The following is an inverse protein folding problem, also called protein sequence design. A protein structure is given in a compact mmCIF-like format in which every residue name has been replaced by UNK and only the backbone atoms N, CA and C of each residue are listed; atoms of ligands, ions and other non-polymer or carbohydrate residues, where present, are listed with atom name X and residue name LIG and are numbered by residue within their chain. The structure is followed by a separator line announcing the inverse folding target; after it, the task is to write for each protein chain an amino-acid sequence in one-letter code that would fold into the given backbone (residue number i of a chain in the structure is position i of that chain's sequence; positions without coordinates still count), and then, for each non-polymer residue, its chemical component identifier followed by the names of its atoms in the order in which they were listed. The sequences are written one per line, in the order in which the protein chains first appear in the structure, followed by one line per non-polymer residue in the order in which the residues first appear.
data_IF_354941553219
#
_entry.id   IF_354941553219
#
_cell.length_a   1.000
_cell.length_b   1.000
_cell.length_c   1.000
_cell.angle_alpha   90.00
_cell.angle_beta   90.00
_cell.angle_gamma   90.00
#
_symmetry.space_group_name_H-M   'P 1'
#
loop_
_entity.id
_entity.type
_entity.pdbx_description
1 polymer ?
#
# COMPACT_ATOMS: atom_id res chain seq x y z
N UNK A 1 -20.92 26.31 -17.40
CA UNK A 1 -20.28 25.55 -16.54
C UNK A 1 -20.04 24.61 -17.47
N UNK A 2 -20.61 23.49 -18.55
CA UNK A 2 -20.23 22.36 -19.55
C UNK A 2 -19.09 22.32 -20.09
N UNK A 3 -18.98 23.87 -20.85
CA UNK A 3 -17.74 24.34 -21.43
C UNK A 3 -16.20 24.19 -21.08
N UNK A 4 -16.46 24.69 -19.43
CA UNK A 4 -15.29 24.72 -18.77
C UNK A 4 -14.77 23.26 -18.06
N UNK A 5 -15.96 22.46 -17.57
CA UNK A 5 -15.52 21.05 -17.37
C UNK A 5 -14.70 20.21 -18.47
N UNK A 6 -15.59 20.50 -19.65
CA UNK A 6 -14.87 20.03 -20.63
C UNK A 6 -13.47 20.35 -21.51
N UNK A 7 -13.48 21.62 -21.38
CA UNK A 7 -12.15 22.29 -21.32
C UNK A 7 -10.82 21.32 -20.17
N UNK A 8 -11.24 21.50 -19.15
CA UNK A 8 -10.23 20.69 -18.01
C UNK A 8 -10.23 19.87 -18.15
N UNK A 9 -11.31 18.70 -18.69
CA UNK A 9 -11.13 17.13 -18.82
C UNK A 9 -9.79 17.29 -20.23
N UNK A 10 -10.13 18.05 -20.99
CA UNK A 10 -9.11 17.69 -22.30
C UNK A 10 -8.14 18.44 -21.78
N UNK A 11 -7.86 19.48 -20.77
CA UNK A 11 -6.05 19.85 -20.35
C UNK A 11 -6.04 18.67 -19.22
N UNK A 12 -6.19 17.87 -18.65
CA UNK A 12 -6.10 16.77 -17.64
C UNK A 12 -5.84 15.82 -18.49
N UNK A 13 -5.98 15.27 -19.75
CA UNK A 13 -6.22 13.77 -20.45
C UNK A 13 -4.73 14.78 -21.65
N UNK A 14 -5.05 15.66 -22.50
CA UNK A 14 -3.90 16.36 -23.44
C UNK A 14 -2.32 16.50 -22.85
N UNK A 15 -2.46 17.22 -21.58
CA UNK A 15 -1.16 17.50 -21.15
C UNK A 15 -0.24 15.82 -20.75
N UNK A 16 -1.19 15.18 -20.07
CA UNK A 16 -0.09 14.39 -19.96
C UNK A 16 -0.02 12.98 -21.04
N UNK A 17 -0.74 13.07 -21.91
CA UNK A 17 -0.32 12.62 -23.47
C UNK A 17 0.69 13.37 -24.25
N UNK A 18 0.66 14.45 -24.28
CA UNK A 18 2.08 15.34 -24.92
C UNK A 18 2.97 15.22 -24.07
N UNK A 19 3.43 15.17 -22.89
CA UNK A 19 4.40 15.03 -22.11
C UNK A 19 4.63 13.77 -22.14
N UNK A 20 4.16 12.51 -22.90
CA UNK A 20 4.91 11.04 -22.50
C UNK A 20 4.69 10.66 -24.28
N UNK A 21 4.20 11.83 -25.27
CA UNK A 21 4.65 11.65 -26.36
C UNK A 21 6.05 11.38 -27.06
N UNK A 22 7.28 12.04 -26.81
CA UNK A 22 8.54 12.26 -26.98
C UNK A 22 9.32 10.45 -26.30
N UNK A 23 8.56 10.24 -26.02
CA UNK A 23 9.40 8.67 -25.00
C UNK A 23 8.30 7.19 -25.61
N UNK A 24 7.73 7.67 -26.43
CA UNK A 24 7.43 6.26 -27.14
C UNK A 24 6.26 5.62 -26.02
N UNK A 25 5.72 6.13 -24.87
CA UNK A 25 5.31 5.32 -23.88
C UNK A 25 4.13 5.98 -23.93
N UNK A 26 2.87 4.65 -23.17
CA UNK A 26 1.75 5.02 -22.78
C UNK A 26 1.71 5.82 -21.73
N UNK A 27 0.99 7.02 -21.69
CA UNK A 27 0.70 8.19 -20.61
C UNK A 27 0.76 7.88 -19.62
N UNK A 28 0.21 6.94 -19.08
CA UNK A 28 -0.42 6.33 -17.52
C UNK A 28 0.84 5.49 -17.30
N UNK A 29 1.93 5.00 -17.96
CA UNK A 29 2.72 3.74 -17.82
C UNK A 29 3.84 4.84 -17.51
N UNK A 30 4.09 6.64 -18.20
CA UNK A 30 5.04 7.08 -18.24
C UNK A 30 4.47 8.13 -16.77
N UNK A 31 3.51 8.36 -17.06
CA UNK A 31 3.30 9.27 -14.93
C UNK A 31 3.71 8.42 -13.80
N UNK A 32 3.48 7.13 -13.79
CA UNK A 32 3.45 6.19 -13.01
C UNK A 32 5.13 6.28 -12.54
N UNK A 33 5.89 6.00 -13.88
CA UNK A 33 7.68 5.94 -13.62
C UNK A 33 7.93 7.47 -13.68
N UNK A 34 7.45 8.62 -13.33
CA UNK A 34 7.88 10.29 -12.78
C UNK A 34 7.86 10.16 -11.79
N UNK A 35 6.10 9.72 -11.00
CA UNK A 35 6.26 9.71 -9.84
C UNK A 35 6.60 9.05 -8.78
N UNK A 36 6.71 7.79 -9.25
CA UNK A 36 7.74 6.78 -8.53
C UNK A 36 9.41 7.26 -8.69
N UNK A 37 9.29 7.99 -9.50
CA UNK A 37 11.20 8.20 -9.53
C UNK A 37 11.28 9.69 -8.79
N UNK A 38 10.77 10.13 -8.62
CA UNK A 38 10.60 11.80 -8.28
C UNK A 38 10.75 11.61 -6.52
N UNK A 39 9.68 10.67 -6.11
CA UNK A 39 8.96 10.54 -4.75
C UNK A 39 10.18 9.09 -4.02
N UNK A 40 11.14 8.25 -5.14
CA UNK A 40 12.32 7.80 -4.66
C UNK A 40 13.26 8.82 -4.46
N UNK A 41 13.67 9.43 -5.21
CA UNK A 41 14.74 10.27 -4.90
C UNK A 41 14.72 11.26 -4.23
N UNK A 42 13.21 12.08 -3.91
CA UNK A 42 13.14 12.65 -2.52
C UNK A 42 13.28 12.22 -0.95
N UNK A 43 12.76 11.18 -1.09
CA UNK A 43 12.39 10.24 -0.19
C UNK A 43 14.08 9.54 -0.04
N UNK A 44 14.52 9.19 -0.70
CA UNK A 44 15.84 8.43 -0.65
C UNK A 44 17.35 9.82 -0.03
N UNK A 45 16.81 10.86 -0.44
CA UNK A 45 17.81 11.72 0.05
C UNK A 45 17.02 11.75 1.79
N UNK A 46 16.02 12.11 2.20
CA UNK A 46 15.35 12.04 3.20
C UNK A 46 16.03 10.97 4.34
N UNK A 47 15.69 9.63 3.51
CA UNK A 47 16.60 8.80 4.45
C UNK A 47 17.80 8.48 5.12
N UNK A 48 18.51 8.86 4.03
CA UNK A 48 20.08 8.80 4.49
C UNK A 48 20.58 9.41 4.89
N UNK A 49 20.06 10.81 5.09
CA UNK A 49 19.82 11.88 6.52
C UNK A 49 19.44 10.71 7.73
N UNK A 50 18.53 9.99 7.48
CA UNK A 50 18.04 9.14 9.06
C UNK A 50 18.92 7.93 9.45
N UNK A 51 19.41 7.30 7.86
CA UNK A 51 19.96 5.79 8.42
C UNK A 51 21.18 5.72 9.64
N UNK A 52 22.43 6.49 9.69
CA UNK A 52 23.33 7.01 10.24
C UNK A 52 22.41 6.58 11.88
N UNK A 53 21.43 6.96 12.51
CA UNK A 53 21.01 7.18 13.86
C UNK A 53 19.88 5.98 13.78
N UNK A 54 19.68 4.80 13.20
CA UNK A 54 19.72 3.50 13.22
C UNK A 54 20.48 2.25 13.39
N UNK A 55 19.98 1.16 13.99
CA UNK A 55 21.07 -0.03 13.88
C UNK A 55 20.22 -1.03 13.53
N UNK A 56 21.08 -2.09 12.44
CA UNK A 56 20.53 -3.32 12.00
C UNK A 56 19.09 -3.38 11.18
N UNK A 57 18.25 -4.00 11.62
CA UNK A 57 16.84 -4.31 11.03
C UNK A 57 16.34 -3.05 11.46
N UNK A 58 16.26 -2.41 11.81
CA UNK A 58 15.62 -0.94 12.10
C UNK A 58 15.69 0.23 11.15
N UNK A 59 17.13 -0.21 10.21
CA UNK A 59 17.11 0.62 9.15
C UNK A 59 16.14 0.06 8.06
N UNK A 60 15.69 -0.77 7.57
CA UNK A 60 14.91 -1.22 7.23
C UNK A 60 13.48 -0.70 7.14
N UNK A 61 12.94 -0.58 8.01
CA UNK A 61 12.19 0.01 8.48
C UNK A 61 11.41 1.47 8.19
N UNK A 62 12.39 2.41 8.23
CA UNK A 62 12.49 3.44 7.71
C UNK A 62 12.32 3.48 6.00
N UNK A 63 11.96 2.32 5.27
CA UNK A 63 12.05 2.56 3.81
C UNK A 63 10.49 1.78 3.71
N UNK A 64 9.65 1.59 4.65
CA UNK A 64 7.96 1.15 4.72
C UNK A 64 7.62 2.96 3.92
N UNK A 65 7.97 3.43 4.57
CA UNK A 65 7.66 4.74 4.76
C UNK A 65 7.58 5.77 2.94
N UNK A 66 8.67 5.17 2.29
CA UNK A 66 9.10 5.75 1.24
C UNK A 66 8.15 4.65 0.02
N UNK A 67 8.58 3.06 0.70
CA UNK A 67 7.53 2.20 -0.24
C UNK A 67 6.34 2.84 -0.60
N UNK A 68 5.48 2.75 0.98
CA UNK A 68 4.17 3.52 0.71
C UNK A 68 3.91 4.93 0.07
N UNK A 69 4.68 6.27 0.05
CA UNK A 69 4.67 7.27 -0.09
C UNK A 69 4.90 7.21 -1.58
N UNK A 70 5.98 6.52 -1.95
CA UNK A 70 6.14 6.23 -4.03
C UNK A 70 4.51 5.78 -4.41
N UNK A 71 4.44 4.56 -3.87
CA UNK A 71 2.96 3.65 -4.32
C UNK A 71 2.02 4.51 -4.48
N UNK A 72 1.36 5.61 -3.43
CA UNK A 72 0.61 6.58 -3.24
C UNK A 72 1.05 7.54 -4.37
N UNK A 73 1.87 8.34 -4.83
CA UNK A 73 2.39 8.54 -5.70
C UNK A 73 1.57 8.07 -7.05
N UNK A 74 1.96 6.91 -7.05
CA UNK A 74 1.83 6.03 -8.51
C UNK A 74 0.36 6.04 -9.05
N UNK A 75 -0.73 5.48 -7.87
CA UNK A 75 -2.13 5.07 -7.84
C UNK A 75 -2.53 6.81 -7.80
N UNK A 76 -1.95 7.79 -6.91
CA UNK A 76 -2.15 8.93 -7.53
C UNK A 76 -2.58 9.61 -8.94
N UNK A 77 -1.48 9.86 -9.03
CA UNK A 77 -1.51 10.07 -10.99
C UNK A 77 -1.94 9.00 -11.98
N UNK A 78 -2.28 7.58 -11.92
CA UNK A 78 -2.86 6.72 -12.17
C UNK A 78 -5.01 6.87 -12.53
N UNK A 79 -4.82 7.72 -11.28
CA UNK A 79 -6.67 8.59 -11.13
C UNK A 79 -6.72 9.72 -12.29
N UNK A 80 -5.52 10.45 -13.02
CA UNK A 80 -5.83 11.41 -13.55
C UNK A 80 -5.27 10.99 -15.10
N UNK A 81 -4.57 10.09 -15.53
CA UNK A 81 -4.24 9.42 -16.62
C UNK A 81 -5.17 8.26 -17.10
N UNK A 82 -5.90 7.51 -16.16
CA UNK A 82 -6.78 6.07 -16.32
C UNK A 82 -8.43 6.37 -16.01
N UNK A 83 -8.28 7.98 -15.77
CA UNK A 83 -9.54 8.42 -15.17
C UNK A 83 -10.98 7.85 -15.86
N UNK A 84 -11.37 7.00 -17.07
CA UNK A 84 -12.15 6.69 -18.01
C UNK A 84 -12.04 5.09 -17.16
N UNK A 85 -11.46 4.15 -16.60
CA UNK A 85 -11.44 2.92 -16.31
C UNK A 85 -11.90 3.04 -14.90
N UNK A 86 -11.09 4.07 -13.73
CA UNK A 86 -11.91 4.67 -12.62
C UNK A 86 -12.74 4.90 -12.36
N UNK A 87 -13.43 5.71 -13.05
CA UNK A 87 -14.90 6.39 -12.51
C UNK A 87 -16.09 5.51 -12.75
N UNK A 88 -15.92 4.58 -13.47
CA UNK A 88 -17.14 3.36 -13.32
C UNK A 88 -17.28 2.82 -11.61
N UNK A 89 -16.42 2.56 -11.45
CA UNK A 89 -16.06 1.92 -9.73
C UNK A 89 -16.70 2.58 -8.80
N UNK A 90 -16.80 3.97 -9.02
CA UNK A 90 -17.57 4.86 -8.08
C UNK A 90 -19.21 4.18 -7.98
N UNK A 91 -19.60 4.20 -6.83
CA UNK A 91 -20.68 3.40 -6.72
C UNK A 91 -21.36 4.45 -7.82
N UNK A 92 -23.02 3.75 -8.22
CA UNK A 92 -23.94 4.73 -8.95
C UNK A 92 -24.90 5.51 -8.93
N UNK A 93 -24.72 5.20 -7.24
CA UNK A 93 -25.68 6.11 -6.24
C UNK A 93 -24.71 8.52 -5.60
N UNK A 94 -23.30 7.73 -5.84
CA UNK A 94 -22.71 9.11 -5.94
C UNK A 94 -22.81 9.69 -6.74
N UNK A 95 -22.92 10.99 -6.89
CA UNK A 95 -22.64 11.72 -8.44
C UNK A 95 -21.66 12.28 -8.71
N UNK A 96 -21.47 12.64 -10.01
CA UNK A 96 -19.94 13.43 -10.27
C UNK A 96 -18.92 12.21 -10.55
N UNK A 97 -18.82 11.13 -10.63
CA UNK A 97 -17.70 10.26 -10.44
C UNK A 97 -16.30 10.59 -10.56
N UNK A 98 -15.98 11.53 -11.67
CA UNK A 98 -15.05 11.46 -12.58
C UNK A 98 -14.56 13.04 -11.70
N UNK A 99 -15.44 13.90 -10.74
CA UNK A 99 -14.59 14.81 -9.47
C UNK A 99 -14.63 13.84 -8.53
N UNK A 100 -14.70 12.95 -8.00
CA UNK A 100 -14.38 12.58 -6.78
C UNK A 100 -12.97 11.40 -7.46
N UNK A 101 -12.58 11.15 -8.58
CA UNK A 101 -11.39 10.28 -9.32
C UNK A 101 -10.44 11.19 -9.27
N UNK A 102 -10.94 12.72 -9.99
CA UNK A 102 -9.61 13.78 -9.47
C UNK A 102 -9.18 13.90 -7.99
N UNK A 103 -10.15 14.08 -7.19
CA UNK A 103 -10.02 14.13 -5.64
C UNK A 103 -9.11 13.48 -5.16
N UNK A 104 -9.71 12.06 -4.94
CA UNK A 104 -8.60 11.27 -4.35
C UNK A 104 -6.95 10.91 -5.04
N UNK A 105 -7.37 11.30 -6.46
CA UNK A 105 -5.85 10.89 -7.03
C UNK A 105 -5.11 12.44 -6.56
N UNK A 106 -5.56 13.62 -6.21
CA UNK A 106 -4.77 14.71 -6.25
C UNK A 106 -4.60 14.25 -4.54
N UNK A 107 -5.33 14.03 -3.41
CA UNK A 107 -5.19 13.70 -2.16
C UNK A 107 -4.11 12.95 -2.41
N UNK A 108 -4.02 11.49 -2.86
CA UNK A 108 -2.86 10.80 -2.72
C UNK A 108 -1.21 11.11 -3.33
N UNK A 109 -1.69 11.94 -4.37
CA UNK A 109 0.01 13.17 -4.56
C UNK A 109 -0.20 13.89 -3.23
N UNK A 110 -0.73 14.47 -3.19
CA UNK A 110 -0.31 15.57 -1.85
C UNK A 110 -0.17 14.56 -0.46
N UNK A 111 -0.69 13.52 -0.38
CA UNK A 111 -0.52 12.66 0.99
C UNK A 111 1.15 12.05 0.45
N UNK A 112 1.41 11.16 -0.76
CA UNK A 112 2.34 10.80 -1.21
C UNK A 112 3.88 11.94 -0.80
N UNK A 113 3.90 13.37 -1.02
CA UNK A 113 4.76 14.07 -0.59
C UNK A 113 4.55 14.67 0.47
N UNK A 114 3.42 14.40 1.22
CA UNK A 114 3.79 14.99 2.82
C UNK A 114 4.58 13.45 3.60
N UNK A 115 3.65 12.76 3.07
CA UNK A 115 4.30 11.26 4.02
C UNK A 115 6.17 11.37 3.59
N UNK A 116 6.88 11.06 2.53
CA UNK A 116 8.31 11.40 1.81
C UNK A 116 8.84 12.47 2.63
N UNK A 117 8.05 13.52 2.62
CA UNK A 117 9.23 14.91 3.41
C UNK A 117 8.80 14.57 4.93
N UNK A 118 8.03 14.35 5.65
CA UNK A 118 7.28 14.23 6.64
C UNK A 118 6.78 15.55 7.33
N UNK A 119 5.94 16.46 6.26
CA UNK A 119 5.23 17.60 6.82
C UNK A 119 3.84 17.12 6.75
N UNK A 120 3.28 17.35 8.05
CA UNK A 120 1.89 16.80 8.00
C UNK A 120 1.82 15.26 8.08
N UNK A 121 2.52 14.62 7.63
CA UNK A 121 2.91 13.23 7.50
C UNK A 121 1.67 12.65 7.99
N UNK A 122 1.62 12.84 9.41
CA UNK A 122 0.45 11.94 10.45
C UNK A 122 -0.49 11.96 9.86
N UNK A 123 -1.45 13.68 9.60
CA UNK A 123 -2.63 13.76 8.99
C UNK A 123 -2.89 13.30 7.64
N UNK A 124 -1.74 13.18 6.66
CA UNK A 124 -1.95 12.52 5.58
C UNK A 124 -2.07 10.94 5.84
N UNK A 125 -1.50 10.63 6.33
CA UNK A 125 -1.59 9.23 6.81
C UNK A 125 -2.79 8.84 7.22
N UNK A 126 -3.43 9.22 7.93
CA UNK A 126 -4.74 9.27 8.36
C UNK A 126 -6.08 9.68 7.85
N UNK A 127 -5.74 10.76 6.86
CA UNK A 127 -6.96 10.93 5.52
C UNK A 127 -6.26 9.32 4.78
N UNK A 128 -5.62 9.30 4.06
CA UNK A 128 -5.28 8.14 3.48
C UNK A 128 -5.88 6.89 4.32
N UNK A 129 -5.45 6.54 5.18
CA UNK A 129 -6.69 5.33 6.11
C UNK A 129 -7.25 5.67 6.14
N UNK A 130 -8.48 6.38 6.01
CA UNK A 130 -9.71 6.98 6.04
C UNK A 130 -10.04 6.45 5.05
N UNK A 131 -9.76 7.03 3.55
CA UNK A 131 -9.81 7.49 2.55
C UNK A 131 -9.91 5.00 1.75
N UNK A 132 -9.23 4.48 2.29
CA UNK A 132 -9.44 3.02 2.19
C UNK A 132 -9.87 2.51 2.84
N UNK A 133 -10.34 2.97 3.95
CA UNK A 133 -11.38 2.28 4.97
C UNK A 133 -12.80 3.11 4.47
N UNK A 134 -13.03 3.95 3.57
CA UNK A 134 -14.37 3.94 3.18
C UNK A 134 -14.19 3.27 2.01
N UNK A 135 -13.51 3.21 0.98
CA UNK A 135 -13.15 2.32 0.03
C UNK A 135 -14.22 0.68 0.13
N UNK A 136 -13.40 0.44 1.91
CA UNK A 136 -13.96 -0.90 2.13
C UNK A 136 -15.46 -0.91 2.33
N UNK A 137 -15.40 0.27 3.08
CA UNK A 137 -17.67 -0.07 3.32
C UNK A 137 -18.12 0.25 2.77
N UNK A 138 -17.87 1.31 1.42
CA UNK A 138 -18.30 1.99 0.48
C UNK A 138 -18.75 0.75 -0.99
N UNK A 139 -17.27 0.35 -1.32
CA UNK A 139 -17.22 -0.46 -2.63
C UNK A 139 -17.16 -2.07 -2.06
N UNK A 140 -16.07 -2.02 -1.65
CA UNK A 140 -15.76 -3.20 -1.58
C UNK A 140 -16.44 -4.55 -1.25
N UNK A 141 -16.73 -4.19 0.39
CA UNK A 141 -17.40 -4.83 1.17
C UNK A 141 -18.71 -5.15 0.94
N UNK A 142 -19.53 -4.31 0.33
CA UNK A 142 -20.82 -4.47 -1.07
C UNK A 142 -20.42 -5.77 -1.99
N UNK A 143 -19.14 -5.18 -2.74
CA UNK A 143 -18.86 -5.89 -3.75
C UNK A 143 -18.95 -7.42 -3.16
N UNK A 144 -17.84 -7.85 -2.40
CA UNK A 144 -17.67 -9.21 -2.05
C UNK A 144 -19.32 -9.71 -1.13
N UNK A 145 -20.23 -8.82 -0.18
CA UNK A 145 -21.45 -9.42 0.12
C UNK A 145 -22.37 -9.71 -1.03
N UNK A 146 -22.04 -9.16 -2.41
CA UNK A 146 -23.01 -9.52 -3.53
C UNK A 146 -22.24 -10.84 -4.28
N UNK A 147 -21.15 -11.09 -4.05
CA UNK A 147 -20.25 -12.51 -4.61
C UNK A 147 -19.48 -13.26 -3.38
N UNK A 148 -20.13 -13.58 -2.25
CA UNK A 148 -19.31 -13.98 -1.29
C UNK A 148 -18.38 -15.11 -1.49
N UNK A 149 -18.73 -16.12 -2.79
CA UNK A 149 -18.00 -17.28 -2.77
C UNK A 149 -16.57 -17.15 -3.80
N UNK A 150 -16.35 -15.10 -4.13
CA UNK A 150 -15.42 -14.99 -4.78
C UNK A 150 -14.09 -14.51 -4.59
N UNK A 151 -13.36 -15.49 -4.28
CA UNK A 151 -12.11 -14.66 -3.33
C UNK A 151 -11.14 -13.73 -3.42
N UNK A 152 -11.27 -12.95 -4.88
CA UNK A 152 -10.79 -12.34 -5.54
C UNK A 152 -11.86 -10.75 -5.00
N UNK A 153 -12.64 -11.14 -4.47
CA UNK A 153 -13.64 -9.87 -4.35
C UNK A 153 -12.79 -9.60 -2.79
N UNK A 154 -12.87 -10.54 -1.82
CA UNK A 154 -12.56 -10.57 -0.41
C UNK A 154 -10.96 -10.05 -0.78
N UNK A 155 -10.48 -10.78 -1.19
CA UNK A 155 -8.62 -10.58 -1.21
C UNK A 155 -8.22 -8.99 -1.57
N UNK A 156 -9.26 -7.86 -2.55
CA UNK A 156 -9.41 -6.70 -3.27
C UNK A 156 -10.02 -6.06 -1.72
N UNK A 157 -10.77 -6.76 -1.05
CA UNK A 157 -11.32 -5.80 0.43
C UNK A 157 -10.38 -5.77 1.35
N UNK A 158 -10.01 -6.82 1.18
CA UNK A 158 -9.09 -6.79 2.69
C UNK A 158 -7.33 -6.31 2.41
N UNK A 159 -7.34 -5.93 0.74
CA UNK A 159 -6.29 -5.45 0.47
C UNK A 159 -6.68 -3.84 0.81
N UNK A 160 -7.88 -3.17 1.01
CA UNK A 160 -8.01 -1.91 1.23
C UNK A 160 -7.74 -2.04 2.53
N UNK A 161 -8.16 -3.15 3.18
CA UNK A 161 -8.27 -3.10 5.36
C UNK A 161 -6.91 -3.12 5.14
N UNK A 162 -6.09 -3.84 4.84
CA UNK A 162 -4.05 -3.59 4.84
C UNK A 162 -3.89 -2.42 4.62
N UNK A 163 -4.04 -1.84 3.77
CA UNK A 163 -3.41 -0.41 3.30
C UNK A 163 -3.91 0.36 4.21
N UNK A 164 -5.31 0.40 4.78
CA UNK A 164 -5.90 1.40 5.73
C UNK A 164 -4.89 1.41 6.94
N UNK A 165 -4.79 0.19 7.31
CA UNK A 165 -4.40 -0.07 8.52
C UNK A 165 -2.61 0.13 8.91
N UNK A 166 -1.73 -0.38 7.53
CA UNK A 166 -0.55 0.53 7.85
C UNK A 166 -0.37 2.50 7.61
N UNK A 167 -1.52 2.80 6.97
CA UNK A 167 -1.59 4.27 7.05
C UNK A 167 -1.78 4.77 8.83
N UNK A 168 -2.64 3.88 9.18
CA UNK A 168 -2.94 4.37 10.84
C UNK A 168 -1.84 4.27 11.53
N UNK A 169 -1.16 2.89 11.45
CA UNK A 169 0.53 2.67 12.08
C UNK A 169 0.79 3.64 12.22
N UNK A 170 1.29 4.26 11.17
CA UNK A 170 1.94 5.32 11.14
C UNK A 170 1.84 6.90 11.11
N UNK A 171 0.48 6.72 11.51
CA UNK A 171 -0.24 8.46 12.02
C UNK A 171 -0.69 8.15 13.52
N UNK A 172 -0.26 6.71 14.16
CA UNK A 172 -0.66 6.82 15.25
C UNK A 172 0.66 6.09 15.98
N UNK A 173 1.86 6.45 15.19
CA UNK A 173 3.20 6.14 15.85
C UNK A 173 3.37 7.12 16.68
N UNK A 174 4.48 6.89 17.56
CA UNK A 174 4.73 8.06 19.05
C UNK A 174 6.00 8.75 18.32
N UNK A 175 5.71 9.59 17.73
CA UNK A 175 6.78 10.73 17.40
C UNK A 175 7.41 11.44 17.93
N UNK A 176 7.34 11.44 19.24
CA UNK A 176 8.03 12.63 20.50
C UNK A 176 7.39 12.09 21.70
N UNK A 177 8.49 11.58 22.56
CA UNK A 177 8.47 11.21 24.38
C UNK A 177 7.90 12.06 24.87
N UNK A 178 6.73 12.62 24.49
CA UNK A 178 5.44 13.04 25.26
C UNK A 178 4.71 12.23 26.53
N UNK A 179 4.99 12.32 27.59
CA UNK A 179 4.35 11.05 28.38
C UNK A 179 2.65 11.95 28.09
N UNK A 180 2.16 10.66 27.97
CA UNK A 180 0.70 10.68 27.74
C UNK A 180 -0.55 10.31 28.87
N UNK A 181 -1.33 11.30 29.43
CA UNK A 181 -2.04 10.95 29.99
C UNK A 181 -2.68 9.77 30.90
N UNK A 182 -3.15 8.99 32.08
CA UNK A 182 -3.18 7.56 32.24
C UNK A 182 -4.98 7.50 31.46
N UNK A 183 -6.11 8.44 31.48
CA UNK A 183 -7.20 7.54 31.10
C UNK A 183 -7.56 7.99 29.64
N UNK A 184 -6.60 8.55 28.93
CA UNK A 184 -6.60 8.57 27.45
C UNK A 184 -5.63 7.56 26.48
N UNK A 185 -5.03 6.74 27.81
CA UNK A 185 -3.48 6.03 27.48
C UNK A 185 -4.45 4.42 27.32
N UNK A 186 -5.89 4.13 27.83
CA UNK A 186 -6.80 3.11 27.53
C UNK A 186 -7.54 3.28 26.51
N UNK A 187 -7.90 3.84 25.94
CA UNK A 187 -8.71 4.55 24.88
C UNK A 187 -7.55 4.75 23.34
N UNK A 188 -6.06 4.67 23.57
CA UNK A 188 -5.11 4.91 22.85
C UNK A 188 -4.88 3.52 22.57
N UNK A 189 -4.91 2.42 23.68
CA UNK A 189 -4.21 1.06 23.29
C UNK A 189 -5.66 0.46 22.39
N UNK A 190 -6.44 0.19 22.95
CA UNK A 190 -7.56 0.00 21.91
C UNK A 190 -8.07 0.42 20.38
N UNK A 191 -7.16 1.90 20.02
CA UNK A 191 -6.95 2.25 18.79
C UNK A 191 -5.40 2.02 18.18
N UNK A 192 -4.46 1.55 19.10
CA UNK A 192 -3.54 0.68 18.78
C UNK A 192 -3.59 -0.70 18.68
N UNK A 193 -4.93 -0.76 18.87
CA UNK A 193 -4.42 -2.38 18.55
C UNK A 193 -5.58 -2.55 16.82
N UNK A 194 -6.02 -1.54 16.55
CA UNK A 194 -6.58 -1.77 14.75
C UNK A 194 -6.17 -1.70 14.01
N UNK A 195 -4.58 -0.81 13.65
CA UNK A 195 -3.74 -1.71 12.30
C UNK A 195 -3.25 -2.97 12.48
N UNK A 196 -3.10 -3.11 13.59
CA UNK A 196 -2.45 -4.49 13.83
C UNK A 196 -3.69 -5.65 13.16
N UNK A 197 -5.44 -5.36 13.88
CA UNK A 197 -6.40 -6.37 13.12
C UNK A 197 -6.21 -6.46 11.68
N UNK A 198 -6.21 -4.65 11.31
CA UNK A 198 -6.40 -4.40 9.81
C UNK A 198 -5.65 -4.74 8.57
N UNK A 199 -4.11 -5.26 9.51
CA UNK A 199 -2.93 -5.80 8.41
C UNK A 199 -3.09 -7.18 8.63
N UNK A 200 -3.47 -8.13 9.98
CA UNK A 200 -3.27 -9.29 10.41
C UNK A 200 -4.60 -9.99 9.98
N UNK A 201 -5.62 -10.13 9.77
CA UNK A 201 -7.04 -10.59 9.21
C UNK A 201 -6.89 -10.84 7.58
N UNK A 202 -6.03 -9.87 6.70
CA UNK A 202 -5.70 -9.96 5.44
C UNK A 202 -4.43 -11.07 5.50
N UNK A 203 -3.57 -10.81 5.99
CA UNK A 203 -2.44 -11.17 6.04
C UNK A 203 -2.27 -12.69 6.31
N UNK A 204 -3.60 -13.26 7.12
CA UNK A 204 -3.65 -14.74 7.64
C UNK A 204 -4.87 -15.28 6.56
N UNK A 205 -5.75 -14.50 5.68
CA UNK A 205 -6.44 -14.79 4.61
C UNK A 205 -5.81 -14.94 3.72
N UNK A 206 -4.41 -14.18 3.23
CA UNK A 206 -3.50 -14.34 1.94
C UNK A 206 -2.94 -15.13 1.80
N UNK A 207 -2.05 -15.93 3.14
CA UNK A 207 -1.87 -16.82 3.78
C UNK A 207 -2.03 -18.36 3.26
N UNK A 208 -3.47 -18.26 3.91
CA UNK A 208 -4.30 -19.20 3.60
C UNK A 208 -4.67 -19.43 2.15
N UNK A 209 -5.03 -18.41 1.66
CA UNK A 209 -4.58 -18.19 -0.27
C UNK A 209 -3.42 -18.93 -1.09
N UNK A 210 -2.27 -18.59 -0.83
CA UNK A 210 -1.22 -18.79 -1.32
C UNK A 210 -1.09 -20.37 -0.99
N UNK A 211 -1.56 -21.21 0.08
CA UNK A 211 -1.69 -22.22 0.27
C UNK A 211 -2.80 -23.27 -0.17
N UNK A 212 -3.63 -22.42 -0.98
CA UNK A 212 -4.70 -23.23 -1.41
C UNK A 212 -4.39 -22.91 -2.93
N UNK A 213 -3.62 -21.97 -3.29
CA UNK A 213 -3.49 -21.32 -5.08
C UNK A 213 -2.34 -20.95 -5.50
N UNK A 214 -1.32 -21.98 -4.69
CA UNK A 214 0.37 -21.38 -4.95
C UNK A 214 0.71 -21.18 -6.71
N UNK A 215 -0.34 -21.20 -7.89
CA UNK A 215 0.20 -20.75 -9.31
C UNK A 215 0.45 -19.29 -9.16
N UNK A 216 -0.87 -18.16 -8.20
CA UNK A 216 -0.70 -16.89 -8.50
C UNK A 216 0.54 -16.29 -7.29
N UNK A 217 0.37 -14.86 -8.31
CA UNK A 217 1.70 -13.78 -7.31
C UNK A 217 1.63 -14.01 -6.11
N UNK A 218 2.76 -14.14 -5.36
CA UNK A 218 2.54 -13.78 -3.84
C UNK A 218 2.79 -12.69 -3.56
N UNK A 219 2.19 -12.30 -1.95
CA UNK A 219 1.97 -11.62 -1.64
C UNK A 219 0.13 -11.06 -1.31
N UNK A 220 -0.55 -10.36 -2.24
CA UNK A 220 -1.88 -10.13 -2.29
C UNK A 220 -2.30 -11.29 -3.56
N UNK A 221 -3.20 -11.81 -3.26
CA UNK A 221 -3.67 -13.28 -3.99
C UNK A 221 -4.87 -12.93 -4.92
N UNK A 222 -4.37 -11.88 -5.71
CA UNK A 222 -5.19 -11.68 -6.77
C UNK A 222 -4.84 -12.34 -8.46
N UNK A 223 -5.37 -11.98 -9.21
CA UNK A 223 -5.76 -12.72 -10.37
C UNK A 223 -4.43 -13.41 -11.19
N UNK A 224 -3.47 -12.47 -10.90
CA UNK A 224 -1.79 -12.25 -11.77
C UNK A 224 -1.62 -13.92 -11.52
N UNK A 225 -0.87 -14.57 -12.48
CA UNK A 225 -0.43 -16.07 -12.65
C UNK A 225 0.94 -15.64 -12.24
N UNK A 226 1.44 -16.37 -11.68
CA UNK A 226 3.47 -16.34 -11.14
C UNK A 226 3.77 -16.41 -12.95
N UNK A 227 4.76 -16.13 -14.06
CA UNK A 227 5.40 -16.59 -15.01
C UNK A 227 5.96 -17.96 -15.05
N UNK A 228 6.13 -18.70 -15.69
CA UNK A 228 6.46 -20.23 -15.64
C UNK A 228 8.16 -19.72 -15.60
N UNK A 229 8.89 -18.66 -16.24
CA UNK A 229 10.69 -18.42 -16.46
C UNK A 229 10.31 -18.06 -14.87
N UNK A 230 9.68 -17.67 -14.01
CA UNK A 230 10.54 -17.42 -12.73
C UNK A 230 10.91 -18.76 -11.72
N UNK A 231 12.31 -18.83 -11.34
CA UNK A 231 12.55 -19.87 -10.73
C UNK A 231 11.88 -20.17 -9.30
N UNK A 232 11.44 -21.47 -8.87
CA UNK A 232 10.83 -21.89 -7.67
C UNK A 232 9.45 -21.45 -7.57
N UNK A 233 8.89 -20.72 -8.68
CA UNK A 233 7.81 -19.88 -8.38
C UNK A 233 6.25 -20.25 -7.80
N UNK A 234 6.29 -21.82 -7.16
CA UNK A 234 5.39 -22.63 -6.79
C UNK A 234 5.95 -22.31 -4.95
N UNK A 235 7.06 -23.09 -5.14
CA UNK A 235 8.01 -23.09 -3.74
C UNK A 235 7.58 -21.45 -2.90
N UNK A 236 8.45 -20.62 -3.93
CA UNK A 236 8.16 -19.68 -3.24
C UNK A 236 6.75 -18.87 -2.62
N UNK A 237 5.49 -19.57 -3.75
CA UNK A 237 4.23 -18.80 -3.23
C UNK A 237 3.87 -19.61 -2.05
N UNK A 238 4.19 -20.22 -1.72
CA UNK A 238 4.37 -21.27 -0.33
C UNK A 238 4.57 -21.07 0.75
N UNK A 239 5.98 -20.82 0.39
CA UNK A 239 7.04 -19.74 1.70
C UNK A 239 6.40 -18.15 1.93
N UNK A 240 5.72 -17.53 1.20
CA UNK A 240 5.70 -16.32 1.30
C UNK A 240 3.96 -16.72 2.30
N UNK A 241 3.35 -17.72 1.77
CA UNK A 241 1.74 -18.06 2.45
C UNK A 241 1.95 -18.58 3.93
N UNK A 242 3.42 -19.39 4.23
CA UNK A 242 3.31 -19.77 5.36
C UNK A 242 3.75 -18.37 6.41
N UNK A 243 4.88 -17.68 5.97
CA UNK A 243 5.27 -16.42 6.77
C UNK A 243 3.76 -15.57 6.75
N UNK A 244 2.71 -15.05 5.72
CA UNK A 244 2.05 -14.43 5.76
C UNK A 244 0.59 -14.84 6.87
N UNK A 245 0.85 -16.31 7.27
CA UNK A 245 -0.18 -17.10 8.02
C UNK A 245 0.78 -16.41 9.31
N UNK A 246 1.47 -16.81 10.02
CA UNK A 246 2.64 -16.72 11.04
C UNK A 246 2.54 -15.70 11.76
N UNK A 247 2.79 -14.52 10.71
CA UNK A 247 2.84 -13.20 10.84
C UNK A 247 1.64 -12.63 11.31
N UNK A 248 0.10 -13.37 10.43
CA UNK A 248 -0.95 -12.91 10.68
C UNK A 248 -1.78 -13.40 12.43
N UNK A 249 -1.35 -14.78 12.57
CA UNK A 249 -1.60 -14.92 13.78
C UNK A 249 -0.86 -14.37 14.93
N UNK A 250 0.35 -13.72 14.93
CA UNK A 250 1.20 -12.83 15.61
C UNK A 250 0.66 -11.88 15.74
N UNK A 251 0.18 -11.00 14.92
CA UNK A 251 -0.56 -9.49 15.03
C UNK A 251 -2.14 -9.61 15.58
N UNK A 252 -2.76 -10.60 15.64
CA UNK A 252 -3.94 -11.06 16.32
C UNK A 252 -3.48 -11.30 17.54
N UNK A 253 -2.68 -11.90 18.37
CA UNK A 253 -2.54 -12.35 19.19
C UNK A 253 -2.29 -11.17 19.93
N UNK A 254 -1.06 -10.47 19.34
CA UNK A 254 0.10 -9.04 19.86
C UNK A 254 1.11 -9.71 20.36
N UNK A 255 1.58 -10.97 20.12
CA UNK A 255 2.88 -11.68 20.40
C UNK A 255 3.82 -11.75 19.12
N UNK A 256 4.70 -11.02 19.46
CA UNK A 256 5.90 -10.57 18.81
C UNK A 256 5.82 -10.13 17.55
N UNK A 257 4.74 -8.97 17.59
CA UNK A 257 4.12 -7.88 16.34
C UNK A 257 5.48 -7.60 15.12
N UNK A 258 6.15 -6.58 16.08
CA UNK A 258 7.53 -5.76 15.50
C UNK A 258 8.09 -7.10 14.57
N UNK A 259 8.35 -8.29 15.28
CA UNK A 259 9.81 -8.76 14.52
C UNK A 259 8.94 -9.65 13.70
N UNK A 260 7.47 -10.11 13.65
CA UNK A 260 6.93 -11.05 12.81
C UNK A 260 6.15 -9.50 11.39
N UNK A 261 6.18 -8.36 11.63
CA UNK A 261 6.14 -7.33 10.96
C UNK A 261 7.26 -7.02 10.14
N UNK A 262 8.74 -7.05 10.72
CA UNK A 262 9.88 -7.06 10.16
C UNK A 262 10.15 -8.11 8.92
N UNK A 263 9.80 -9.22 9.21
CA UNK A 263 10.10 -10.52 9.12
C UNK A 263 9.56 -10.62 7.80
N UNK A 264 7.39 -9.93 8.09
CA UNK A 264 7.29 -10.42 6.90
C UNK A 264 6.97 -8.88 5.83
N UNK A 265 7.04 -8.03 6.21
CA UNK A 265 7.96 -6.73 5.52
C UNK A 265 9.11 -7.06 4.76
N UNK A 266 10.08 -7.67 4.84
CA UNK A 266 11.26 -8.47 4.36
C UNK A 266 10.87 -9.66 3.44
N UNK A 267 10.11 -10.41 3.71
CA UNK A 267 9.61 -10.76 3.04
C UNK A 267 8.77 -10.64 1.60
N UNK A 268 8.15 -9.82 1.95
CA UNK A 268 7.54 -9.34 0.84
C UNK A 268 8.03 -8.19 -0.10
N UNK A 269 9.01 -7.49 0.44
CA UNK A 269 9.92 -7.20 -0.22
C UNK A 269 11.33 -7.73 -1.17
N UNK A 270 11.28 -8.52 -0.36
CA UNK A 270 12.38 -9.78 -1.90
C UNK A 270 11.06 -10.19 -2.37
N UNK A 271 9.97 -10.59 -2.20
CA UNK A 271 9.28 -11.41 -3.47
C UNK A 271 8.69 -9.94 -4.82
N UNK A 272 8.46 -8.64 -4.26
CA UNK A 272 8.72 -7.61 -4.99
C UNK A 272 9.81 -7.77 -5.89
N UNK A 273 11.22 -7.56 -5.30
CA UNK A 273 12.86 -7.70 -6.02
C UNK A 273 12.55 -9.33 -6.92
N UNK A 274 12.23 -10.03 -6.59
CA UNK A 274 12.74 -11.79 -6.96
C UNK A 274 11.26 -11.54 -8.51
N UNK A 275 9.77 -11.29 -8.09
CA UNK A 275 9.04 -11.81 -8.74
C UNK A 275 8.55 -10.53 -9.79
N UNK A 276 8.51 -9.40 -8.75
CA UNK A 276 7.43 -8.06 -9.69
C UNK A 276 8.25 -7.70 -10.52
N UNK A 277 9.76 -6.93 -9.80
CA UNK A 277 10.49 -6.50 -10.47
C UNK A 277 10.91 -7.01 -12.22
N UNK A 278 11.53 -8.26 -11.88
CA UNK A 278 11.32 -9.03 -12.93
C UNK A 278 10.19 -9.43 -14.06
N UNK A 279 9.67 -9.45 -13.23
CA UNK A 279 7.92 -8.93 -14.41
C UNK A 279 7.91 -7.17 -14.97
N UNK A 280 7.84 -6.67 -14.22
CA UNK A 280 8.12 -5.10 -14.63
C UNK A 280 8.76 -5.35 -15.85
N UNK A 281 10.02 -5.44 -15.49
CA UNK A 281 11.18 -5.33 -16.42
C UNK A 281 10.97 -6.28 -17.81
N UNK A 282 10.37 -7.60 -17.75
CA UNK A 282 9.83 -7.92 -19.10
C UNK A 282 8.59 -7.01 -20.03
N UNK A 283 7.64 -6.51 -19.06
CA UNK A 283 6.71 -5.75 -20.05
C UNK A 283 6.76 -4.48 -18.88
N UNK A 284 7.62 -3.08 -19.12
CA UNK A 284 7.88 -1.85 -18.65
C UNK A 284 6.59 -0.74 -18.83
N UNK A 285 6.20 -1.11 -20.09
CA UNK A 285 5.06 -0.27 -20.64
C UNK A 285 3.58 -1.22 -19.86
N UNK A 286 3.20 -2.20 -19.64
CA UNK A 286 1.99 -2.91 -18.82
C UNK A 286 1.75 -2.48 -18.21
N UNK A 287 0.44 -1.42 -17.84
CA UNK A 287 0.09 -1.09 -16.76
C UNK A 287 -0.02 -1.86 -15.61
N UNK A 288 -0.64 -3.11 -15.96
CA UNK A 288 -1.22 -4.25 -15.08
C UNK A 288 0.02 -5.02 -14.28
N UNK A 289 1.39 -4.72 -15.23
CA UNK A 289 2.37 -5.53 -14.23
C UNK A 289 2.94 -4.24 -13.45
N UNK A 290 2.88 -3.07 -13.65
CA UNK A 290 3.45 -1.81 -13.13
C UNK A 290 2.38 -1.94 -11.53
N UNK A 291 0.84 -2.11 -12.02
CA UNK A 291 0.00 -1.65 -10.91
C UNK A 291 0.27 -2.87 -9.99
N UNK A 292 0.56 -4.29 -10.27
CA UNK A 292 1.33 -5.45 -9.20
C UNK A 292 2.61 -5.10 -8.83
N UNK A 293 3.27 -4.45 -9.25
CA UNK A 293 4.48 -4.12 -8.86
C UNK A 293 4.36 -3.52 -7.34
N UNK A 294 3.59 -1.68 -7.90
CA UNK A 294 3.38 -1.13 -7.04
C UNK A 294 2.13 -1.41 -5.63
N UNK A 295 1.22 -2.25 -6.27
CA UNK A 295 0.39 -2.50 -4.89
C UNK A 295 1.00 -3.13 -4.05
N UNK A 296 2.36 -4.52 -4.18
CA UNK A 296 2.53 -5.32 -3.23
C UNK A 296 3.65 -4.36 -2.67
N UNK A 297 4.08 -3.37 -3.25
CA UNK A 297 5.20 -2.83 -2.89
C UNK A 297 4.51 -1.67 -1.93
N UNK A 298 3.43 -1.44 -1.64
CA UNK A 298 2.62 -0.54 -1.14
C UNK A 298 2.21 -1.42 0.32
N UNK A 299 1.85 -2.79 -0.01
CA UNK A 299 1.52 -3.23 1.25
C UNK A 299 2.73 -3.94 1.80
N UNK A 300 3.89 -4.04 1.17
CA UNK A 300 5.19 -4.08 2.07
C UNK A 300 5.30 -2.90 2.82
N UNK A 301 5.06 -1.49 2.43
CA UNK A 301 5.23 -0.42 3.04
C UNK A 301 4.13 -0.24 4.03
N UNK A 302 3.17 -0.46 3.90
CA UNK A 302 2.46 -0.93 5.39
C UNK A 302 3.09 -1.19 6.28
N UNK A 303 3.18 -2.91 6.07
CA UNK A 303 3.40 -4.30 7.10
C UNK A 303 4.95 -3.54 7.61
N UNK A 304 5.53 -2.52 6.71
CA UNK A 304 7.05 -2.18 7.51
C UNK A 304 6.83 -0.99 8.07
N UNK A 305 5.23 -0.03 8.11
CA UNK A 305 5.19 1.53 8.63
C UNK A 305 4.64 0.50 10.27
N UNK A 306 3.53 -0.83 10.23
CA UNK A 306 3.10 -1.37 11.29
C UNK A 306 4.09 -1.72 11.99
N UNK A 307 5.39 -2.69 11.59
CA UNK A 307 6.78 -2.94 12.26
C UNK A 307 6.47 -1.94 12.53
N UNK A 308 7.14 -0.30 12.16
CA UNK A 308 8.10 0.25 12.98
C UNK A 308 6.83 1.21 13.90
N UNK A 309 5.67 1.20 14.20
CA UNK A 309 4.85 1.99 15.35
C UNK A 309 4.48 0.37 16.06
N UNK A 310 5.23 -0.34 16.38
CA UNK A 310 5.28 -1.36 17.35
C UNK A 310 6.48 -0.79 18.44
N UNK A 311 6.67 -0.74 19.50
CA UNK A 311 8.07 -0.39 20.06
C UNK A 311 8.86 -1.10 20.40
N UNK A 312 10.20 -0.71 20.74
CA UNK A 312 11.35 -1.73 20.63
C UNK A 312 11.62 -2.05 22.31
N UNK A 313 10.51 -1.98 23.20
CA UNK A 313 9.95 -2.49 24.55
C UNK A 313 9.30 -3.66 24.63
N UNK A 314 9.85 -4.63 24.22
CA UNK A 314 9.77 -6.12 24.94
C UNK A 314 10.54 -6.83 24.90
N UNK A 315 11.80 -6.48 25.10
CA UNK A 315 12.69 -7.43 24.77
C UNK A 315 13.16 -7.51 26.44
N UNK A 316 13.71 -6.34 27.08
CA UNK A 316 14.13 -5.89 28.33
C UNK A 316 13.28 -5.87 29.61
N UNK A 317 12.23 -6.82 29.37
CA UNK A 317 10.83 -6.75 30.74
C UNK A 317 10.80 -8.04 30.93
N UNK A 318 11.72 -9.16 30.53
CA UNK A 318 11.62 -10.68 30.92
C UNK A 318 13.05 -10.92 30.80
N UNK A 319 13.92 -10.82 31.63
CA UNK A 319 14.98 -11.39 32.09
C UNK A 319 15.13 -11.06 33.65
#
# INVERSE_FOLDING_TARGET
MQIQLCCFQQFVVVVPALAAAPFGMPAIAFWMYVCASLLFIIGLIKIFNELPQEHGVDKVMRFGRLFFAISMAVFGSEHFTDTADIAPLVPRWIPAHTFWVYLVGLAFICAAVSIAVLVQARLAAALVGMTFLIFVCVMDLPGTLAHPHNRFFWALALRQLALSGGAFAFAMSPWSTRTRQPSRAQLTKALAAIPRFFVGIPSLFYGVEHLLHPEYVPGIPLQKLTPEWIPGRISLSYFVGVILILAGVCFLVNKKTRMAATTLGLTILLTVLWIYLPMLLAAPTDVVALNYFFDTLLFCGAILLLANAMDKKTALTRA
#
